data_IF_751679933913
#
_entry.id   IF_751679933913
#
_cell.length_a   1.000
_cell.length_b   1.000
_cell.length_c   1.000
_cell.angle_alpha   90.00
_cell.angle_beta   90.00
_cell.angle_gamma   90.00
#
_symmetry.space_group_name_H-M   'P 1'
#
loop_
_entity.id
_entity.type
_entity.pdbx_description
1 polymer ?
#
# COMPACT_ATOMS: atom_id res chain seq x y z
N UNK A 1 -20.08 14.47 -3.71
CA UNK A 1 -18.96 14.33 -3.57
C UNK A 1 -18.18 12.56 -3.55
N UNK A 2 -17.37 12.82 -4.68
CA UNK A 2 -17.21 11.79 -5.84
C UNK A 2 -16.66 10.63 -4.61
N UNK A 3 -16.46 9.05 -4.56
CA UNK A 3 -15.43 8.35 -3.85
C UNK A 3 -14.22 8.57 -4.49
N UNK A 4 -12.98 8.57 -4.08
CA UNK A 4 -11.58 8.25 -4.88
C UNK A 4 -12.14 6.94 -5.14
N UNK A 5 -11.21 6.50 -5.93
CA UNK A 5 -11.36 5.30 -6.49
C UNK A 5 -9.59 4.99 -6.50
N UNK A 6 -9.75 4.04 -5.26
CA UNK A 6 -8.22 3.68 -4.79
C UNK A 6 -8.40 1.65 -5.34
N UNK A 7 -7.66 1.47 -6.72
CA UNK A 7 -7.83 0.29 -7.03
C UNK A 7 -7.37 -0.65 -6.46
N UNK A 8 -6.24 0.02 -5.65
CA UNK A 8 -5.42 -1.15 -4.83
C UNK A 8 -4.96 -0.69 -3.59
N UNK A 9 -4.62 -1.64 -2.72
CA UNK A 9 -3.58 -0.83 -1.58
C UNK A 9 -3.17 -1.81 -1.14
N UNK A 10 -1.35 -1.64 -1.41
CA UNK A 10 -0.92 -2.80 -0.52
C UNK A 10 0.76 -2.14 -0.16
N UNK A 11 1.09 -3.15 0.85
CA UNK A 11 1.81 -2.75 1.92
C UNK A 11 3.02 -3.71 1.01
N UNK A 12 4.11 -2.88 1.13
CA UNK A 12 5.14 -3.16 0.50
C UNK A 12 6.35 -2.66 1.67
N UNK A 13 6.93 -2.93 2.18
CA UNK A 13 8.22 -1.61 2.78
C UNK A 13 9.38 -1.49 2.01
N UNK A 14 9.60 -1.90 0.98
CA UNK A 14 10.48 -1.65 -0.47
C UNK A 14 10.07 -0.24 -1.01
N UNK A 15 8.47 0.39 -0.85
CA UNK A 15 7.06 1.04 -1.42
C UNK A 15 7.47 0.72 -3.05
N UNK A 16 7.96 2.22 -3.90
CA UNK A 16 7.79 1.42 -5.68
C UNK A 16 9.22 1.05 -6.12
N UNK A 17 8.75 -0.13 -6.70
CA UNK A 17 10.52 -0.85 -6.89
C UNK A 17 9.79 -1.36 -8.28
N UNK A 18 10.78 -2.55 -8.74
CA UNK A 18 10.25 -2.40 -10.34
C UNK A 18 8.95 -3.29 -10.68
N UNK A 19 8.52 -4.58 -8.98
CA UNK A 19 7.42 -5.19 -9.66
C UNK A 19 6.53 -4.13 -9.21
N UNK A 20 6.27 -3.32 -8.13
CA UNK A 20 5.21 -2.60 -8.00
C UNK A 20 5.26 -1.80 -9.14
N UNK A 21 6.20 -0.84 -9.50
CA UNK A 21 6.20 0.42 -10.61
C UNK A 21 5.42 -0.43 -11.81
N UNK A 22 5.95 -1.64 -12.49
CA UNK A 22 5.84 -2.19 -13.27
C UNK A 22 4.72 -3.14 -13.58
N UNK A 23 4.84 -4.43 -12.54
CA UNK A 23 4.23 -5.46 -12.95
C UNK A 23 2.55 -4.95 -12.78
N UNK A 24 2.80 -4.47 -11.03
CA UNK A 24 1.19 -4.50 -10.16
C UNK A 24 0.49 -3.50 -11.39
N UNK A 25 0.85 -2.03 -11.48
CA UNK A 25 0.73 -1.19 -11.83
C UNK A 25 -0.43 -1.32 -13.18
N UNK A 26 0.30 -2.04 -13.90
CA UNK A 26 -0.30 -2.81 -15.74
C UNK A 26 -1.38 -3.78 -14.69
N UNK A 27 -1.01 -4.65 -14.31
CA UNK A 27 -2.26 -5.67 -14.08
C UNK A 27 -3.64 -5.14 -13.69
N UNK A 28 -3.70 -3.86 -12.81
CA UNK A 28 -4.58 -3.58 -12.58
C UNK A 28 -5.20 -2.34 -12.79
N UNK A 29 -4.62 -1.66 -13.61
CA UNK A 29 -4.91 -0.65 -14.78
C UNK A 29 -5.05 0.81 -13.73
N UNK A 30 -4.41 0.70 -12.88
CA UNK A 30 -3.64 2.24 -12.17
C UNK A 30 -2.94 3.03 -12.83
N UNK A 31 -3.18 4.15 -12.79
CA UNK A 31 -2.87 5.80 -13.98
C UNK A 31 -2.31 6.42 -12.90
N UNK A 32 -2.53 6.15 -11.39
CA UNK A 32 -1.81 6.93 -10.58
C UNK A 32 -1.03 6.23 -9.28
N UNK A 33 -0.03 6.38 -8.86
CA UNK A 33 1.09 5.67 -7.91
C UNK A 33 0.77 6.99 -6.68
N UNK A 34 0.27 6.13 -5.32
CA UNK A 34 0.20 7.04 -4.54
C UNK A 34 0.93 6.29 -3.28
N UNK A 35 2.14 7.38 -2.97
CA UNK A 35 3.26 6.82 -1.95
C UNK A 35 2.81 7.31 -0.59
N UNK A 36 2.06 6.69 0.26
CA UNK A 36 1.43 7.58 1.51
C UNK A 36 2.59 7.05 2.75
N UNK A 37 3.51 7.53 2.97
CA UNK A 37 5.22 7.21 3.78
C UNK A 37 5.54 8.78 4.33
N UNK A 38 5.60 9.30 5.41
CA UNK A 38 6.01 10.31 6.04
C UNK A 38 7.64 10.65 5.46
N UNK A 39 7.82 9.09 5.44
CA UNK A 39 9.82 9.44 5.11
C UNK A 39 9.78 9.92 3.88
N UNK A 40 9.15 8.99 2.85
CA UNK A 40 9.04 9.47 1.61
C UNK A 40 8.62 10.68 1.02
N UNK A 41 7.46 10.88 1.78
CA UNK A 41 6.93 12.69 1.40
C UNK A 41 8.15 13.72 1.85
N UNK A 42 9.00 13.27 2.25
CA UNK A 42 10.54 14.32 2.83
C UNK A 42 11.31 13.88 2.77
N UNK A 43 11.39 12.87 1.70
CA UNK A 43 13.45 12.84 1.03
C UNK A 43 12.95 12.57 -0.31
N UNK A 44 13.74 13.30 -0.75
CA UNK A 44 13.80 14.01 -2.24
C UNK A 44 14.60 12.92 -3.05
N UNK A 45 15.19 12.18 -2.74
CA UNK A 45 16.58 10.96 -3.34
C UNK A 45 15.38 9.96 -3.77
N UNK A 46 14.67 9.63 -2.39
CA UNK A 46 13.94 8.12 -2.89
C UNK A 46 12.40 8.91 -3.88
N UNK A 47 12.30 9.81 -3.82
CA UNK A 47 11.25 10.41 -4.75
C UNK A 47 11.73 9.96 -5.86
N UNK A 48 12.81 11.01 -6.25
CA UNK A 48 13.72 10.92 -7.74
C UNK A 48 13.70 9.00 -8.16
N UNK A 49 14.34 8.60 -7.19
CA UNK A 49 14.05 6.93 -7.63
C UNK A 49 12.92 6.50 -7.97
N UNK A 50 11.94 6.59 -7.19
CA UNK A 50 10.54 6.15 -7.49
C UNK A 50 9.87 7.09 -8.66
N UNK A 51 10.18 7.89 -9.09
CA UNK A 51 9.72 8.73 -10.07
C UNK A 51 10.27 7.59 -11.16
N UNK A 52 10.98 7.69 -10.93
CA UNK A 52 11.76 7.16 -12.41
C UNK A 52 11.11 5.77 -13.03
N UNK A 53 11.08 5.24 -11.80
CA UNK A 53 10.20 3.56 -11.69
C UNK A 53 8.83 4.10 -12.66
N UNK A 54 7.70 4.72 -11.96
CA UNK A 54 6.56 4.77 -12.10
C UNK A 54 6.92 5.32 -14.06
N UNK A 55 7.84 6.61 -14.36
CA UNK A 55 7.88 7.07 -15.71
C UNK A 55 7.90 5.90 -16.84
N UNK A 56 8.58 4.50 -16.18
CA UNK A 56 8.76 3.49 -17.04
C UNK A 56 7.40 2.56 -17.31
N UNK A 57 6.73 2.81 -16.23
CA UNK A 57 5.12 2.33 -16.42
C UNK A 57 4.14 3.20 -17.34
N UNK A 58 4.37 4.45 -17.51
CA UNK A 58 4.28 5.68 -17.83
C UNK A 58 2.61 6.09 -17.09
N UNK A 59 2.92 5.89 -15.76
CA UNK A 59 2.02 6.28 -14.81
C UNK A 59 2.67 7.72 -13.75
N UNK A 60 1.62 8.58 -13.51
CA UNK A 60 1.89 9.37 -12.58
C UNK A 60 2.14 9.03 -10.94
N UNK A 61 2.94 9.90 -10.53
CA UNK A 61 3.20 9.62 -8.90
C UNK A 61 2.95 10.75 -7.94
N UNK A 62 2.49 10.51 -6.53
CA UNK A 62 2.70 11.74 -5.89
C UNK A 62 3.06 10.88 -4.49
N UNK A 63 3.58 11.63 -3.71
CA UNK A 63 4.00 11.17 -1.83
C UNK A 63 3.44 12.01 -1.41
N UNK A 64 2.20 11.59 0.00
CA UNK A 64 2.30 12.05 0.30
C UNK A 64 2.64 11.59 2.03
N UNK A 65 2.23 12.73 2.72
CA UNK A 65 2.70 12.03 4.21
C UNK A 65 1.24 11.62 4.97
N UNK A 66 1.28 10.48 5.46
CA UNK A 66 -0.20 9.51 6.20
C UNK A 66 -1.07 10.89 6.12
N UNK A 67 -0.73 11.76 7.03
CA UNK A 67 -2.07 12.47 7.49
C UNK A 67 -2.61 13.75 6.06
N UNK A 68 -1.36 14.26 4.92
CA UNK A 68 -1.68 14.42 3.89
C UNK A 68 -2.73 13.68 3.00
N UNK A 69 -2.67 11.84 3.09
CA UNK A 69 -3.82 11.17 2.46
C UNK A 69 -5.17 11.54 3.28
N UNK A 70 -4.76 11.59 4.38
CA UNK A 70 -6.10 11.25 4.94
C UNK A 70 -7.18 12.55 4.26
N UNK A 71 -6.98 14.08 4.39
CA UNK A 71 -6.97 14.85 4.44
C UNK A 71 -7.47 15.17 2.89
N UNK A 72 -7.07 14.48 2.28
CA UNK A 72 -7.28 15.42 0.94
C UNK A 72 -7.44 13.91 -0.55
N UNK A 73 -7.26 12.95 -0.19
CA UNK A 73 -7.67 11.60 -1.12
C UNK A 73 -9.28 12.17 -1.71
N UNK A 74 -10.33 12.39 -0.65
CA UNK A 74 -11.33 12.84 -1.07
C UNK A 74 -11.68 13.48 -2.33
N UNK A 75 -10.35 14.60 -2.56
CA UNK A 75 -10.36 15.24 -3.20
C UNK A 75 -9.87 14.59 -4.98
N UNK A 76 -9.48 13.39 -4.51
CA UNK A 76 -9.02 13.00 -6.27
C UNK A 76 -10.00 12.64 -7.36
N UNK A 77 -9.41 13.19 -8.64
CA UNK A 77 -10.47 12.97 -9.86
C UNK A 77 -10.68 12.15 -9.58
N UNK A 78 -12.36 11.52 -10.19
CA UNK A 78 -12.81 10.10 -10.95
C UNK A 78 -12.19 9.37 -11.84
N UNK A 79 -11.15 10.41 -12.82
CA UNK A 79 -10.58 9.60 -13.53
C UNK A 79 -9.02 8.88 -13.06
N UNK A 80 -8.73 9.49 -11.82
CA UNK A 80 -7.59 8.78 -11.20
C UNK A 80 -7.70 7.75 -10.75
N UNK A 81 -7.42 6.77 -10.61
CA UNK A 81 -7.14 5.06 -10.56
C UNK A 81 -6.15 4.78 -9.86
N UNK A 82 -6.17 4.95 -8.56
CA UNK A 82 -4.77 4.84 -7.49
C UNK A 82 -4.78 3.76 -7.50
N UNK A 83 -3.11 3.21 -7.30
CA UNK A 83 -2.72 2.37 -6.69
C UNK A 83 -1.60 2.78 -5.17
N UNK A 84 -2.53 2.99 -4.36
CA UNK A 84 -2.07 2.89 -2.77
C UNK A 84 -1.08 2.10 -2.39
N UNK A 85 0.09 2.96 -1.91
CA UNK A 85 1.28 2.18 -1.69
C UNK A 85 1.58 2.50 -0.83
N UNK A 86 2.14 1.39 0.51
CA UNK A 86 1.71 2.16 2.03
C UNK A 86 3.13 1.37 2.28
N UNK A 87 3.75 1.60 3.37
CA UNK A 87 5.24 0.61 4.17
C UNK A 87 4.38 -0.18 5.01
N UNK A 88 3.53 0.00 5.98
CA UNK A 88 3.48 -1.07 7.06
C UNK A 88 2.04 -1.29 7.57
N UNK A 89 1.46 -2.54 7.84
CA UNK A 89 -0.22 -2.17 8.15
C UNK A 89 -0.12 -1.30 9.13
N UNK A 90 0.40 -0.76 10.20
CA UNK A 90 -0.12 0.21 11.29
C UNK A 90 -0.25 1.39 10.18
N UNK A 91 0.45 1.77 9.38
CA UNK A 91 0.33 3.03 8.45
C UNK A 91 -1.22 2.97 8.01
N UNK A 92 -1.01 1.50 7.60
CA UNK A 92 -3.14 1.68 6.64
C UNK A 92 -3.87 1.84 8.04
N UNK A 93 -3.69 0.64 9.17
CA UNK A 93 -4.59 1.19 9.65
C UNK A 93 -4.90 2.86 10.70
N UNK A 94 -4.15 3.51 10.63
CA UNK A 94 -3.90 5.10 10.07
C UNK A 94 -4.85 5.65 9.64
N UNK A 95 -4.64 5.26 7.65
CA UNK A 95 -5.52 5.54 6.67
C UNK A 95 -6.39 5.19 6.95
N UNK A 96 -6.90 3.84 7.36
CA UNK A 96 -8.75 3.81 7.50
C UNK A 96 -9.10 4.33 8.61
N UNK A 97 -9.02 3.87 9.55
CA UNK A 97 -9.29 5.05 10.88
C UNK A 97 -9.47 6.78 10.73
N UNK A 98 -8.46 7.07 9.46
CA UNK A 98 -8.55 8.25 9.38
C UNK A 98 -9.85 8.73 8.21
N UNK A 99 -10.58 7.76 8.01
CA UNK A 99 -11.56 7.88 6.70
C UNK A 99 -11.30 7.49 5.33
N UNK A 100 -9.97 6.98 4.79
CA UNK A 100 -9.68 6.68 3.25
C UNK A 100 -10.02 5.73 3.19
N UNK A 101 -11.12 5.24 1.95
CA UNK A 101 -12.16 4.29 1.79
C UNK A 101 -11.11 3.09 1.31
N UNK A 102 -10.96 2.19 2.39
CA UNK A 102 -9.92 1.45 1.93
C UNK A 102 -10.48 0.04 2.61
N UNK A 103 -10.89 -1.23 1.08
CA UNK A 103 -11.69 -2.04 0.81
C UNK A 103 -10.97 -3.47 1.47
N UNK A 104 -9.80 -3.36 0.95
CA UNK A 104 -9.02 -4.68 0.26
C UNK A 104 -7.62 -3.96 1.08
N UNK A 105 -6.55 -5.30 1.63
CA UNK A 105 -4.88 -4.39 1.79
C UNK A 105 -4.70 -5.91 1.05
N UNK A 106 -3.52 -5.87 -0.04
CA UNK A 106 -2.84 -6.56 -1.04
C UNK A 106 -1.39 -6.61 0.30
N UNK A 107 -0.97 -7.25 1.24
CA UNK A 107 0.44 -8.01 1.61
C UNK A 107 1.48 -8.26 0.68
N UNK A 108 2.35 -7.51 0.05
CA UNK A 108 3.22 -7.70 -1.01
C UNK A 108 4.64 -8.29 -0.16
N UNK A 109 4.96 -7.69 0.35
CA UNK A 109 6.36 -7.85 1.57
C UNK A 109 6.35 -7.07 2.65
N UNK A 110 6.79 -7.73 3.58
CA UNK A 110 7.16 -7.46 4.87
C UNK A 110 8.64 -7.76 5.75
N UNK A 111 9.80 -7.44 5.41
CA UNK A 111 10.87 -8.25 5.62
C UNK A 111 11.13 -8.39 6.94
N UNK A 112 12.47 -9.24 6.53
CA UNK A 112 12.88 -9.99 8.48
C UNK A 112 13.11 -8.80 9.31
N UNK A 113 13.05 -8.77 10.20
CA UNK A 113 13.72 -8.17 11.19
C UNK A 113 14.01 -8.87 12.55
N UNK A 114 14.32 -8.58 13.58
CA UNK A 114 14.99 -9.38 14.76
C UNK A 114 13.89 -9.40 15.63
N UNK A 115 13.24 -10.37 15.95
CA UNK A 115 11.77 -10.18 16.75
C UNK A 115 10.63 -10.54 16.19
N UNK A 116 10.40 -10.48 14.83
CA UNK A 116 9.40 -11.34 13.84
C UNK A 116 9.18 -12.58 13.43
N UNK A 117 8.23 -13.14 13.66
CA UNK A 117 8.02 -14.33 13.27
C UNK A 117 7.48 -14.33 11.30
N UNK A 118 7.93 -15.80 10.50
CA UNK A 118 7.67 -15.82 9.16
C UNK A 118 6.57 -16.12 9.32
N UNK A 119 5.25 -15.75 8.44
CA UNK A 119 4.25 -16.30 8.08
C UNK A 119 4.09 -16.36 6.73
N UNK A 120 4.78 -15.82 5.68
CA UNK A 120 4.83 -16.41 4.66
C UNK A 120 6.44 -15.97 4.14
N UNK A 121 6.29 -16.73 2.62
CA UNK A 121 7.94 -16.31 2.12
C UNK A 121 8.29 -15.36 2.53
N UNK A 122 7.90 -14.25 2.08
CA UNK A 122 8.16 -12.73 2.18
C UNK A 122 7.75 -12.02 3.15
N UNK A 123 6.52 -12.51 3.82
CA UNK A 123 6.41 -11.81 5.09
C UNK A 123 6.23 -12.26 6.56
N UNK A 124 7.05 -11.64 7.24
CA UNK A 124 7.44 -11.48 8.71
C UNK A 124 6.32 -10.83 9.52
N UNK A 125 6.15 -11.04 10.40
CA UNK A 125 5.58 -10.30 11.47
C UNK A 125 5.87 -10.62 12.77
N UNK A 126 5.80 -9.14 13.66
CA UNK A 126 5.80 -9.08 15.14
C UNK A 126 4.38 -8.96 15.68
N UNK A 127 4.52 -8.70 17.04
CA UNK A 127 3.14 -8.79 17.44
C UNK A 127 2.09 -7.50 17.65
N UNK A 128 3.14 -6.16 17.12
CA UNK A 128 2.83 -4.73 16.97
C UNK A 128 1.96 -4.95 15.36
N UNK A 129 2.82 -5.78 14.38
CA UNK A 129 2.20 -5.65 12.88
C UNK A 129 0.62 -6.96 13.10
N UNK A 130 0.73 -7.95 14.07
CA UNK A 130 -0.39 -9.43 14.13
C UNK A 130 -1.70 -8.09 14.84
N UNK A 131 -1.72 -6.89 15.75
CA UNK A 131 -2.54 -6.20 16.00
C UNK A 131 -2.84 -5.32 14.86
N UNK A 132 -2.26 -4.48 14.72
CA UNK A 132 -2.49 -3.58 13.26
C UNK A 132 -3.44 -4.75 11.76
N UNK A 133 -2.85 -5.46 11.80
CA UNK A 133 -3.79 -6.54 10.69
C UNK A 133 -4.94 -7.22 11.47
N UNK A 134 -5.01 -7.32 12.36
CA UNK A 134 -6.27 -7.71 13.41
C UNK A 134 -7.27 -6.19 13.25
N UNK A 135 -6.74 -5.35 13.95
CA UNK A 135 -7.66 -4.15 13.51
C UNK A 135 -8.38 -3.55 12.20
N UNK A 136 -7.28 -4.13 10.95
CA UNK A 136 -8.08 -3.69 9.75
C UNK A 136 -8.97 -4.75 9.50
N UNK A 137 -8.88 -5.82 9.82
CA UNK A 137 -9.85 -6.72 9.61
C UNK A 137 -11.35 -6.59 10.45
N UNK A 138 -10.73 -5.88 12.06
CA UNK A 138 -12.05 -5.93 12.41
C UNK A 138 -12.84 -5.27 12.02
N UNK A 139 -12.55 -3.72 11.24
CA UNK A 139 -12.74 -2.36 10.42
C UNK A 139 -13.36 -2.86 8.94
N UNK A 140 -13.53 -4.32 8.75
CA UNK A 140 -13.88 -4.93 7.78
C UNK A 140 -13.11 -4.85 6.65
N UNK A 141 -12.02 -4.44 6.59
CA UNK A 141 -11.15 -4.59 5.51
C UNK A 141 -10.05 -6.27 5.32
N UNK A 142 -10.65 -6.56 3.78
CA UNK A 142 -9.84 -8.09 3.41
C UNK A 142 -8.54 -7.69 3.37
N UNK A 143 -7.85 -8.30 4.23
CA UNK A 143 -6.72 -8.83 4.04
C UNK A 143 -5.73 -9.81 3.85
N UNK A 144 -5.08 -9.77 2.52
CA UNK A 144 -4.83 -11.06 2.19
C UNK A 144 -2.99 -10.71 1.50
N UNK A 145 -2.25 -12.00 1.68
CA UNK A 145 -0.93 -11.85 0.89
C UNK A 145 -1.14 -12.70 -0.50
N UNK A 146 -0.25 -11.42 -1.35
CA UNK A 146 0.07 -12.55 -2.45
C UNK A 146 1.25 -11.08 -3.10
N UNK A 147 2.29 -12.13 -3.41
CA UNK A 147 3.50 -11.24 -3.72
C UNK A 147 3.41 -10.58 -5.85
N UNK A 148 2.87 -10.97 -6.54
CA UNK A 148 2.70 -10.89 -7.81
C UNK A 148 1.60 -11.64 -8.07
N UNK A 149 1.33 -10.58 -9.23
CA UNK A 149 -0.33 -10.94 -10.10
C UNK A 149 -1.16 -12.45 -10.07
N UNK A 150 0.30 -12.91 -10.42
CA UNK A 150 -0.09 -14.40 -10.93
C UNK A 150 -0.23 -15.35 -9.88
N UNK A 151 0.18 -15.04 -8.50
CA UNK A 151 0.30 -15.82 -7.72
C UNK A 151 -1.54 -16.11 -6.76
N UNK A 152 -1.78 -16.89 -6.27
CA UNK A 152 -2.99 -16.92 -5.17
C UNK A 152 -3.14 -16.24 -4.10
N UNK A 153 -4.06 -15.52 -3.98
CA UNK A 153 -4.30 -14.64 -3.10
C UNK A 153 -4.09 -15.25 -2.02
N UNK A 154 -3.40 -15.19 -0.82
CA UNK A 154 -3.49 -15.91 0.99
C UNK A 154 -4.72 -15.34 1.83
N UNK A 155 -5.86 -15.29 1.89
CA UNK A 155 -6.70 -14.63 2.72
C UNK A 155 -6.25 -14.79 4.24
N UNK A 156 -5.70 -13.63 5.05
CA UNK A 156 -5.81 -13.71 6.34
C UNK A 156 -6.93 -13.76 7.09
N UNK A 157 -7.14 -14.60 8.15
CA UNK A 157 -8.07 -14.46 9.48
C UNK A 157 -7.22 -13.66 10.42
N UNK A 158 -7.82 -13.23 11.71
CA UNK A 158 -7.16 -12.70 12.54
C UNK A 158 -6.05 -13.64 13.32
N UNK A 159 -5.51 -13.25 13.83
CA UNK A 159 -4.22 -13.70 15.24
C UNK A 159 -5.04 -13.86 16.21
#
# INVERSE_FOLDING_TARGET
MTTPDIVLTRIDNRLVHGQVGVVWTSAIGANLLLVANDAAANDPLQQELMTATAETSGVGIRFWTLDKTISTISKASPRQHIFLVVKTPQDVLKLVKGGVPIKEVNVGNMHFSEGKEQISKKVFVDQSDKEAINGLIDAGVRVYIQDVPEEKQDVLSKF
#
